data_IF_272537613663
#
_entry.id   IF_272537613663
#
_cell.length_a   1.000
_cell.length_b   1.000
_cell.length_c   1.000
_cell.angle_alpha   90.00
_cell.angle_beta   90.00
_cell.angle_gamma   90.00
#
_symmetry.space_group_name_H-M   'P 1'
#
loop_
_entity.id
_entity.type
_entity.pdbx_description
1 polymer ?
#
# COMPACT_ATOMS: atom_id res chain seq x y z
N UNK A 1 16.82 15.34 -30.65
CA UNK A 1 17.21 14.38 -29.21
C UNK A 1 17.78 15.35 -28.44
N UNK A 2 18.78 16.21 -28.67
CA UNK A 2 19.03 16.46 -27.12
C UNK A 2 18.21 17.53 -26.65
N UNK A 3 17.22 18.40 -27.30
CA UNK A 3 16.16 19.34 -26.65
C UNK A 3 15.67 18.62 -25.84
N UNK A 4 14.97 17.56 -26.11
CA UNK A 4 14.25 17.20 -25.60
C UNK A 4 14.31 16.07 -24.33
N UNK A 5 15.34 16.18 -24.23
CA UNK A 5 16.16 15.55 -22.77
C UNK A 5 16.81 16.61 -21.86
N UNK A 6 17.12 17.91 -22.21
CA UNK A 6 17.37 19.34 -21.41
C UNK A 6 15.64 19.45 -20.94
N UNK A 7 14.66 19.56 -21.45
CA UNK A 7 13.44 19.78 -21.12
C UNK A 7 12.88 18.61 -20.13
N UNK A 8 13.25 17.38 -20.39
CA UNK A 8 13.12 16.50 -19.67
C UNK A 8 13.57 16.47 -18.18
N UNK A 9 14.92 16.48 -18.39
CA UNK A 9 15.96 17.30 -17.02
C UNK A 9 15.42 18.80 -16.16
N UNK A 10 15.01 19.17 -17.07
CA UNK A 10 13.90 20.52 -16.08
C UNK A 10 12.91 20.06 -15.45
N UNK A 11 12.10 19.38 -15.88
CA UNK A 11 11.37 18.80 -15.19
C UNK A 11 11.15 17.88 -14.20
N UNK A 12 12.38 16.80 -14.20
CA UNK A 12 13.25 16.37 -12.87
C UNK A 12 13.73 17.29 -11.86
N UNK A 13 14.28 18.42 -12.57
CA UNK A 13 14.71 19.71 -11.82
C UNK A 13 13.50 20.15 -10.49
N UNK A 14 12.26 20.42 -11.27
CA UNK A 14 10.67 21.03 -10.79
C UNK A 14 10.66 19.92 -9.94
N UNK A 15 10.71 18.52 -10.15
CA UNK A 15 10.47 17.38 -9.00
C UNK A 15 11.31 17.51 -8.18
N UNK A 16 12.60 17.70 -8.07
CA UNK A 16 13.29 17.46 -6.89
C UNK A 16 13.64 18.87 -5.92
N UNK A 17 13.55 20.32 -6.59
CA UNK A 17 12.90 21.06 -5.77
C UNK A 17 11.95 21.27 -5.02
N UNK A 18 10.52 20.82 -5.63
CA UNK A 18 9.43 20.18 -4.96
C UNK A 18 10.03 19.39 -3.87
N UNK A 19 10.24 18.18 -3.85
CA UNK A 19 10.93 17.02 -2.81
C UNK A 19 11.72 17.87 -1.36
N UNK A 20 12.18 18.94 -1.79
CA UNK A 20 12.97 19.35 -0.77
C UNK A 20 12.31 20.14 0.11
N UNK A 21 10.80 20.94 0.45
CA UNK A 21 9.79 21.28 1.12
C UNK A 21 9.32 19.65 1.88
N UNK A 22 9.81 18.71 1.91
CA UNK A 22 9.11 17.88 2.94
C UNK A 22 10.73 18.01 4.08
N UNK A 23 11.01 19.12 4.91
CA UNK A 23 11.10 18.92 6.17
C UNK A 23 10.37 18.34 7.27
N UNK A 24 10.51 16.78 7.28
CA UNK A 24 10.27 16.17 8.26
C UNK A 24 11.48 15.37 8.48
N UNK A 25 12.11 15.81 9.87
CA UNK A 25 13.12 15.41 10.88
C UNK A 25 12.94 14.00 10.35
N UNK A 26 14.24 13.28 9.82
CA UNK A 26 14.11 11.60 9.77
C UNK A 26 13.70 10.98 11.35
N UNK A 27 12.47 10.85 11.35
CA UNK A 27 12.52 10.15 12.48
C UNK A 27 12.75 8.93 11.85
N UNK A 28 14.06 7.96 12.40
CA UNK A 28 14.63 6.74 12.19
C UNK A 28 13.27 5.75 11.68
N UNK A 29 13.87 5.56 10.21
CA UNK A 29 13.11 4.55 9.45
C UNK A 29 13.54 3.29 10.43
N UNK A 30 13.10 2.86 11.59
CA UNK A 30 12.79 1.70 11.99
C UNK A 30 12.95 0.51 10.60
N UNK A 31 14.09 0.23 10.33
CA UNK A 31 14.21 -0.63 9.04
C UNK A 31 14.00 -2.01 9.38
N UNK A 32 12.52 -1.83 8.77
CA UNK A 32 11.68 -2.88 9.23
C UNK A 32 12.71 -4.56 8.38
N UNK A 33 13.61 -4.42 9.31
CA UNK A 33 14.68 -5.96 8.37
C UNK A 33 13.42 -6.72 9.15
N UNK A 34 12.97 -7.71 7.87
CA UNK A 34 11.81 -8.42 8.20
C UNK A 34 12.97 -9.73 7.55
N UNK A 35 13.01 -10.91 9.04
CA UNK A 35 14.38 -11.67 9.44
C UNK A 35 13.95 -12.62 8.06
N UNK A 36 12.72 -12.83 7.28
CA UNK A 36 12.75 -14.04 6.54
C UNK A 36 11.73 -13.33 5.35
N UNK A 37 11.82 -13.98 4.02
CA UNK A 37 10.24 -13.59 3.16
C UNK A 37 9.32 -14.12 3.75
N UNK A 38 8.13 -13.83 3.31
CA UNK A 38 6.90 -13.97 4.17
C UNK A 38 6.39 -13.36 5.04
N UNK A 39 7.39 -12.87 5.90
CA UNK A 39 7.15 -12.47 7.95
C UNK A 39 6.41 -11.70 7.67
N UNK A 40 6.53 -10.36 6.65
CA UNK A 40 5.85 -8.79 6.77
C UNK A 40 4.59 -8.64 5.61
N UNK A 41 3.63 -8.59 5.50
CA UNK A 41 2.96 -7.92 4.47
C UNK A 41 2.46 -6.51 4.36
N UNK A 42 2.57 -5.82 3.72
CA UNK A 42 1.65 -4.08 3.96
C UNK A 42 0.49 -4.44 3.39
N UNK A 43 -0.67 -4.08 3.48
CA UNK A 43 -2.20 -3.94 2.70
C UNK A 43 -2.38 -2.34 2.52
N UNK A 44 -2.85 -1.87 1.12
CA UNK A 44 -3.32 -0.42 1.17
C UNK A 44 -4.50 -0.93 0.05
N UNK A 45 -5.62 0.00 -0.09
CA UNK A 45 -6.70 0.00 -0.82
C UNK A 45 -6.57 1.81 -1.11
N UNK A 46 -6.48 1.59 -2.45
CA UNK A 46 -6.56 2.66 -3.39
C UNK A 46 -7.88 2.69 -3.96
N UNK A 47 -8.68 3.86 -4.01
CA UNK A 47 -9.71 4.34 -4.43
C UNK A 47 -10.98 5.42 -3.46
N UNK A 48 -12.14 5.45 -3.68
CA UNK A 48 -12.79 5.19 -4.90
C UNK A 48 -12.16 6.02 -6.26
N UNK A 49 -11.87 5.12 -7.58
CA UNK A 49 -11.94 5.46 -9.02
C UNK A 49 -12.78 6.10 -9.77
N UNK A 50 -12.72 7.46 -9.94
CA UNK A 50 -13.90 8.15 -10.70
C UNK A 50 -14.04 7.26 -12.11
N UNK A 51 -13.22 6.83 -12.66
CA UNK A 51 -13.15 6.03 -13.96
C UNK A 51 -13.49 4.54 -13.85
N UNK A 52 -14.77 3.98 -13.25
CA UNK A 52 -14.95 2.64 -13.44
C UNK A 52 -14.60 1.77 -14.35
N UNK A 53 -13.62 0.54 -14.08
CA UNK A 53 -13.95 -0.53 -15.26
C UNK A 53 -14.26 -1.66 -14.21
N UNK A 54 -15.04 -1.87 -15.68
CA UNK A 54 -16.26 -3.12 -15.26
C UNK A 54 -16.63 -2.90 -14.00
N UNK A 55 -17.16 -1.79 -13.60
CA UNK A 55 -17.57 -1.47 -12.15
C UNK A 55 -16.72 -1.72 -10.59
N UNK A 56 -15.70 -1.91 -11.09
CA UNK A 56 -14.27 -1.95 -10.42
C UNK A 56 -14.11 -0.39 -9.98
N UNK A 57 -14.04 -0.06 -8.49
CA UNK A 57 -14.06 1.06 -7.97
C UNK A 57 -12.75 1.19 -6.81
N UNK A 58 -12.12 0.17 -6.76
CA UNK A 58 -11.06 0.20 -5.60
C UNK A 58 -10.08 -0.77 -6.21
N UNK A 59 -9.04 -0.39 -5.73
CA UNK A 59 -7.56 -1.51 -5.98
C UNK A 59 -6.87 -1.53 -4.43
N UNK A 60 -7.07 -3.14 -4.51
CA UNK A 60 -6.54 -3.84 -3.36
C UNK A 60 -4.86 -4.10 -3.72
N UNK A 61 -3.78 -3.15 -2.67
CA UNK A 61 -2.79 -3.31 -3.10
C UNK A 61 -2.09 -4.61 -1.50
N UNK A 62 -1.16 -5.34 -2.17
CA UNK A 62 -0.26 -5.89 -1.04
C UNK A 62 1.13 -6.09 -1.36
N UNK A 63 2.28 -5.54 -0.75
CA UNK A 63 3.26 -5.02 -0.80
C UNK A 63 4.27 -6.37 0.29
N UNK A 64 4.86 -7.09 -0.48
CA UNK A 64 6.01 -8.59 0.46
C UNK A 64 7.11 -7.39 0.88
N UNK A 65 6.94 -7.32 1.79
CA UNK A 65 8.09 -6.13 2.58
C UNK A 65 9.63 -6.33 2.23
N UNK A 66 9.88 -8.01 2.23
CA UNK A 66 11.16 -8.55 1.74
C UNK A 66 11.70 -8.58 0.32
N UNK A 67 10.72 -8.59 -0.17
CA UNK A 67 11.23 -9.11 -1.48
C UNK A 67 10.52 -7.75 -2.44
N UNK A 68 10.23 -7.27 -2.12
CA UNK A 68 9.05 -5.66 -2.70
C UNK A 68 8.28 -6.56 -3.66
N UNK A 69 7.84 -7.57 -3.53
CA UNK A 69 6.96 -8.00 -4.52
C UNK A 69 5.46 -7.60 -4.07
N UNK A 70 4.76 -7.30 -5.62
CA UNK A 70 3.43 -6.51 -5.19
C UNK A 70 1.90 -7.48 -5.74
N UNK A 71 1.15 -7.50 -4.75
CA UNK A 71 -0.02 -8.14 -6.10
C UNK A 71 -0.93 -7.33 -5.69
N UNK A 72 -1.79 -6.93 -6.78
CA UNK A 72 -3.09 -5.87 -7.04
C UNK A 72 -4.32 -6.50 -7.60
N UNK A 73 -5.26 -6.62 -6.94
CA UNK A 73 -6.73 -6.96 -7.12
C UNK A 73 -7.95 -5.55 -7.07
N UNK A 74 -8.44 -5.46 -8.54
CA UNK A 74 -9.59 -4.57 -8.77
C UNK A 74 -10.52 -5.40 -7.56
N UNK A 75 -11.42 -4.45 -7.24
CA UNK A 75 -12.37 -4.72 -6.01
C UNK A 75 -13.47 -3.93 -6.55
N UNK A 76 -15.25 -4.22 -6.64
CA UNK A 76 -15.98 -3.60 -6.82
C UNK A 76 -16.79 -3.09 -5.76
N UNK A 77 -16.40 -3.53 -4.13
CA UNK A 77 -16.98 -2.88 -3.13
C UNK A 77 -15.38 -3.56 -2.18
N UNK A 78 -15.11 -1.80 -1.33
CA UNK A 78 -14.03 -2.82 -0.06
C UNK A 78 -14.57 -2.98 0.77
N UNK A 79 -14.86 -4.11 1.48
CA UNK A 79 -15.48 -4.59 2.40
C UNK A 79 -14.58 -5.87 3.32
N UNK A 80 -14.83 -5.79 4.64
CA UNK A 80 -13.89 -6.46 5.47
C UNK A 80 -13.54 -7.71 4.77
N UNK A 81 -15.10 -8.51 4.53
CA UNK A 81 -14.72 -9.58 3.89
C UNK A 81 -14.18 -10.06 2.71
N UNK A 82 -13.92 -8.93 1.55
CA UNK A 82 -13.48 -8.99 0.57
C UNK A 82 -12.00 -8.99 1.13
N UNK A 83 -11.59 -8.47 1.87
CA UNK A 83 -10.03 -8.22 2.29
C UNK A 83 -9.92 -9.63 2.86
N UNK A 84 -10.60 -10.17 3.60
CA UNK A 84 -10.37 -11.37 4.39
C UNK A 84 -9.85 -12.59 3.31
N UNK A 85 -11.21 -12.78 2.42
CA UNK A 85 -10.82 -13.59 1.15
C UNK A 85 -9.54 -13.46 0.41
N UNK A 86 -9.45 -12.15 -0.11
CA UNK A 86 -8.09 -11.78 -0.51
C UNK A 86 -6.80 -12.08 0.63
N UNK A 87 -7.10 -12.27 2.11
CA UNK A 87 -5.82 -12.57 2.73
C UNK A 87 -5.61 -14.14 2.27
N UNK A 88 -6.62 -15.14 2.54
CA UNK A 88 -7.13 -16.49 2.80
C UNK A 88 -6.43 -17.14 1.09
N UNK A 89 -6.75 -16.18 0.12
CA UNK A 89 -6.45 -16.79 -1.38
C UNK A 89 -5.30 -16.80 -1.68
N UNK A 90 -4.64 -15.46 -1.32
CA UNK A 90 -3.21 -14.92 -2.20
C UNK A 90 -2.23 -14.91 -1.22
N UNK A 91 -2.36 -15.36 0.21
CA UNK A 91 -1.36 -14.97 1.21
C UNK A 91 -1.21 -16.82 1.91
N UNK A 92 -2.33 -17.02 2.71
CA UNK A 92 -2.18 -18.08 2.97
C UNK A 92 -2.16 -19.03 2.45
N UNK A 93 -3.09 -19.62 1.13
CA UNK A 93 -3.28 -20.30 0.41
C UNK A 93 -1.43 -20.84 -0.43
N UNK A 94 -0.56 -19.56 -0.89
CA UNK A 94 0.47 -19.44 -1.83
C UNK A 94 1.37 -19.40 -0.92
N UNK A 95 1.55 -18.59 0.18
CA UNK A 95 2.73 -18.92 0.55
C UNK A 95 3.00 -18.66 2.37
N UNK A 96 2.12 -19.51 3.20
CA UNK A 96 1.73 -19.40 4.17
C UNK A 96 1.15 -18.32 4.71
N UNK A 97 1.25 -18.88 5.92
CA UNK A 97 0.48 -17.56 6.73
C UNK A 97 1.72 -16.99 7.69
N UNK A 98 1.11 -15.13 7.07
CA UNK A 98 2.33 -14.43 7.64
C UNK A 98 2.28 -14.16 9.36
N UNK A 99 3.60 -13.80 9.67
CA UNK A 99 3.81 -13.40 11.13
C UNK A 99 3.37 -12.13 11.01
N UNK A 100 3.36 -11.03 10.29
CA UNK A 100 2.67 -9.38 10.45
C UNK A 100 2.46 -8.84 9.35
N UNK A 101 1.34 -8.56 9.56
CA UNK A 101 0.31 -7.64 8.31
C UNK A 101 0.35 -6.02 9.21
N UNK A 102 0.61 -4.76 7.95
CA UNK A 102 1.24 -3.75 8.20
C UNK A 102 -0.55 -3.21 7.32
N UNK A 103 -1.51 -2.49 8.08
CA UNK A 103 -2.59 -1.33 7.25
C UNK A 103 -2.45 0.04 7.87
N UNK A 104 -3.37 0.78 6.52
CA UNK A 104 -3.43 1.86 7.24
C UNK A 104 -4.83 2.01 8.08
N UNK A 105 -5.13 2.73 9.00
CA UNK A 105 -6.80 2.49 10.17
C UNK A 105 -7.96 2.45 9.10
N UNK A 106 -8.13 1.83 8.04
CA UNK A 106 -9.14 2.54 7.19
C UNK A 106 -10.30 1.66 7.64
N UNK A 107 -11.31 1.74 7.41
CA UNK A 107 -12.29 0.86 8.10
C UNK A 107 -12.53 -0.66 7.33
N UNK A 108 -12.36 -0.79 6.17
CA UNK A 108 -12.21 -2.06 5.55
C UNK A 108 -11.13 -2.77 6.29
N UNK A 109 -9.85 -2.40 7.03
CA UNK A 109 -9.22 -3.32 7.83
C UNK A 109 -9.27 -3.35 9.48
N UNK A 110 -9.62 -2.13 9.64
CA UNK A 110 -10.25 -1.92 11.64
C UNK A 110 -11.32 -2.72 11.72
N UNK A 111 -11.84 -4.24 11.73
CA UNK A 111 -12.94 -4.44 11.18
C UNK A 111 -13.36 -5.93 12.25
N UNK A 112 -14.15 -6.42 13.04
CA UNK A 112 -14.47 -7.97 13.72
C UNK A 112 -14.09 -8.84 12.42
N UNK A 113 -14.40 -8.67 11.36
CA UNK A 113 -13.97 -9.84 10.86
C UNK A 113 -12.10 -10.28 10.55
N UNK A 114 -11.31 -8.91 9.92
CA UNK A 114 -9.90 -8.89 10.36
C UNK A 114 -9.41 -9.40 11.46
N UNK A 115 -10.10 -8.89 13.08
CA UNK A 115 -9.52 -9.18 14.07
C UNK A 115 -9.32 -10.63 14.52
N UNK A 116 -10.95 -11.55 14.06
CA UNK A 116 -11.04 -12.88 14.29
C UNK A 116 -9.96 -13.12 13.21
N UNK A 117 -9.44 -12.98 12.03
CA UNK A 117 -8.83 -13.60 11.06
C UNK A 117 -7.33 -13.79 12.17
N UNK A 118 -7.15 -12.29 12.04
CA UNK A 118 -5.54 -12.63 12.28
C UNK A 118 -5.27 -13.43 14.16
N UNK A 119 -6.53 -13.24 14.70
CA UNK A 119 -6.55 -13.90 16.18
C UNK A 119 -6.29 -15.77 15.71
N UNK A 120 -7.23 -16.36 14.77
CA UNK A 120 -7.37 -17.17 14.16
C UNK A 120 -5.64 -17.97 13.64
N UNK A 121 -5.16 -16.88 13.14
CA UNK A 121 -3.98 -17.32 12.43
C UNK A 121 -2.98 -16.70 13.03
N UNK A 122 -2.68 -16.34 14.49
CA UNK A 122 -1.55 -16.16 15.53
C UNK A 122 -1.13 -15.08 14.53
N UNK A 123 -1.71 -13.73 13.44
CA UNK A 123 -1.01 -13.15 13.12
C UNK A 123 -1.13 -11.52 14.04
N UNK A 124 0.50 -11.03 13.61
CA UNK A 124 0.12 -9.87 13.92
C UNK A 124 -0.48 -8.19 13.36
N UNK A 125 -1.34 -7.75 13.53
CA UNK A 125 -1.86 -6.74 12.82
C UNK A 125 -1.76 -5.36 13.51
N UNK A 126 -0.79 -4.89 12.78
CA UNK A 126 -0.06 -3.26 13.16
C UNK A 126 -1.17 -2.39 12.12
N UNK A 127 -2.02 -1.06 12.34
CA UNK A 127 -1.63 -0.16 12.20
C UNK A 127 -1.18 1.52 12.41
N UNK A 128 -0.28 1.50 11.76
CA UNK A 128 0.47 2.64 12.60
C UNK A 128 -0.14 3.88 12.48
N UNK A 129 -0.43 4.83 13.55
CA UNK A 129 -1.14 5.69 13.56
C UNK A 129 -0.44 6.87 12.69
N UNK A 130 -1.48 7.43 12.00
CA UNK A 130 -1.01 8.11 10.77
C UNK A 130 0.41 8.42 10.19
N UNK A 131 1.03 7.67 9.29
CA UNK A 131 2.55 8.10 9.18
C UNK A 131 1.85 9.44 7.60
N UNK A 132 2.04 10.67 7.92
CA UNK A 132 1.78 11.51 6.55
C UNK A 132 1.93 11.77 5.34
N UNK A 133 3.18 10.85 5.60
CA UNK A 133 3.83 10.14 4.46
C UNK A 133 3.29 9.06 3.40
N UNK A 134 2.76 8.20 3.98
CA UNK A 134 1.45 7.28 2.96
C UNK A 134 0.51 8.15 1.75
N UNK A 135 -0.40 9.60 2.69
CA UNK A 135 -0.91 9.85 2.14
C UNK A 135 -0.34 10.89 1.02
N UNK A 136 0.73 11.36 1.05
CA UNK A 136 1.73 12.14 0.00
C UNK A 136 2.02 11.40 -0.96
N UNK A 137 2.58 9.91 -0.69
CA UNK A 137 2.55 9.05 -2.00
C UNK A 137 1.54 8.76 -2.68
N UNK A 138 0.01 8.24 -2.39
CA UNK A 138 -1.04 8.52 -2.48
C UNK A 138 -1.49 9.08 -3.60
N UNK A 139 -1.49 10.75 -3.05
CA UNK A 139 -1.86 11.90 -3.60
C UNK A 139 -1.22 12.01 -4.75
N UNK A 140 0.47 12.06 -4.69
CA UNK A 140 1.61 11.86 -6.13
C UNK A 140 0.91 10.96 -7.43
N UNK A 141 0.39 9.64 -6.63
CA UNK A 141 0.14 8.53 -7.98
C UNK A 141 -0.98 8.88 -8.55
N UNK A 142 -2.06 9.17 -7.91
CA UNK A 142 -3.37 9.99 -8.05
C UNK A 142 -3.40 11.52 -8.95
N UNK A 143 -2.33 12.25 -8.73
CA UNK A 143 -2.20 13.21 -9.62
C UNK A 143 -1.55 12.66 -11.04
N UNK A 144 -0.60 11.40 -11.46
CA UNK A 144 0.01 10.92 -12.18
C UNK A 144 -0.91 10.56 -13.34
N UNK A 145 -1.94 9.74 -12.61
CA UNK A 145 -3.45 9.15 -13.46
C UNK A 145 -3.86 9.67 -13.93
N UNK A 146 -4.71 11.54 -13.87
CA UNK A 146 -5.06 12.51 -14.63
C UNK A 146 -4.71 12.80 -15.92
N UNK A 147 -3.74 12.19 -16.31
CA UNK A 147 -2.94 12.99 -18.25
C UNK A 147 -3.33 11.57 -18.77
#
# INVERSE_FOLDING_TARGET
>A
MKRDLEELVKMFHACQVLGDTIHTHPNVLQDMTTPWPFHTWGLNLIGPINLPSNGHIWILVAIKYFTKWVVAIPLKKATGTTIINFIREHFITRFGIPKRLISDNGTPFINRDMKNLTKSYHIKHYCPQRNDQVETTNKVILKSSRR
#
